data_IF_310709652000
#
_entry.id   IF_310709652000
#
_cell.length_a   1.000
_cell.length_b   1.000
_cell.length_c   1.000
_cell.angle_alpha   90.00
_cell.angle_beta   90.00
_cell.angle_gamma   90.00
#
_symmetry.space_group_name_H-M   'P 1'
#
loop_
_entity.id
_entity.type
_entity.pdbx_description
1 polymer ?
#
# COMPACT_ATOMS: atom_id res chain seq x y z
N UNK A 1 5.19 17.64 -2.52
CA UNK A 1 6.27 17.17 -3.33
C UNK A 1 6.46 15.66 -3.45
N UNK A 2 6.36 15.23 -1.95
CA UNK A 2 6.66 14.13 -1.95
C UNK A 2 5.38 12.69 -2.45
N UNK A 3 4.20 13.17 -2.45
CA UNK A 3 2.96 13.03 -2.69
C UNK A 3 3.26 12.29 -4.28
N UNK A 4 3.49 12.95 -5.01
CA UNK A 4 4.00 12.80 -6.77
C UNK A 4 4.71 11.72 -6.78
N UNK A 5 5.72 11.73 -6.07
CA UNK A 5 6.83 10.53 -6.40
C UNK A 5 6.21 9.67 -5.89
N UNK A 6 5.52 8.97 -4.94
CA UNK A 6 5.12 7.92 -4.25
C UNK A 6 3.85 7.69 -5.48
N UNK A 7 3.20 8.25 -5.80
CA UNK A 7 2.20 7.79 -7.14
C UNK A 7 2.89 7.44 -8.09
N UNK A 8 3.84 7.99 -8.75
CA UNK A 8 4.76 7.73 -10.13
C UNK A 8 5.67 6.55 -9.48
N UNK A 9 6.09 5.88 -8.36
CA UNK A 9 6.32 4.70 -7.86
C UNK A 9 5.51 3.74 -7.74
N UNK A 10 4.25 4.13 -7.25
CA UNK A 10 3.50 3.16 -7.51
C UNK A 10 2.70 2.88 -9.22
N UNK A 11 2.85 3.35 -9.54
CA UNK A 11 2.53 3.26 -11.13
C UNK A 11 3.53 2.84 -12.01
N UNK A 12 4.45 2.57 -11.48
CA UNK A 12 6.04 2.15 -12.06
C UNK A 12 6.02 0.66 -11.57
N UNK A 13 5.62 0.58 -10.41
CA UNK A 13 5.59 -1.46 -9.78
C UNK A 13 4.42 -1.90 -10.33
N UNK A 14 3.05 -1.12 -10.77
CA UNK A 14 2.39 -1.50 -11.31
C UNK A 14 2.66 -2.38 -12.55
N UNK A 15 3.34 -1.50 -13.51
CA UNK A 15 3.65 -1.36 -14.80
C UNK A 15 4.66 -2.73 -14.23
N UNK A 16 5.41 -3.76 -13.46
CA UNK A 16 6.13 -4.72 -13.36
C UNK A 16 7.32 -4.14 -13.42
N UNK A 17 7.61 -3.03 -12.78
CA UNK A 17 8.94 -2.40 -12.99
C UNK A 17 9.43 -2.84 -11.22
N UNK A 18 10.22 -3.69 -11.25
CA UNK A 18 10.93 -3.86 -10.06
C UNK A 18 11.93 -3.57 -9.08
N UNK A 19 12.49 -2.38 -9.45
CA UNK A 19 13.15 -1.73 -8.58
C UNK A 19 12.19 -0.56 -8.41
N UNK A 20 10.86 -0.35 -9.13
CA UNK A 20 9.78 0.89 -8.34
C UNK A 20 9.14 -0.04 -7.18
N UNK A 21 8.93 -1.23 -7.14
CA UNK A 21 8.28 -2.16 -6.06
C UNK A 21 9.32 -2.14 -5.07
N UNK A 22 10.69 -2.51 -5.39
CA UNK A 22 11.57 -2.78 -3.92
C UNK A 22 11.67 -1.27 -3.30
N UNK A 23 11.86 -0.27 -3.98
CA UNK A 23 11.75 0.78 -2.77
C UNK A 23 10.75 1.21 -2.56
N UNK A 24 9.00 0.81 -2.75
CA UNK A 24 7.73 0.78 -2.16
C UNK A 24 7.73 -0.42 -0.94
N UNK A 25 8.34 -1.16 -1.24
CA UNK A 25 9.01 -2.32 0.26
C UNK A 25 9.81 -1.61 1.08
N UNK A 26 10.72 -0.99 0.85
CA UNK A 26 11.82 -0.46 1.64
C UNK A 26 11.22 0.53 2.49
N UNK A 27 9.84 1.77 1.57
CA UNK A 27 9.59 3.04 2.17
C UNK A 27 8.79 1.60 3.60
N UNK A 28 7.94 0.67 3.46
CA UNK A 28 7.05 0.19 4.15
C UNK A 28 8.00 -0.47 5.29
N UNK A 29 8.92 -1.04 4.80
CA UNK A 29 9.70 -1.93 5.82
C UNK A 29 9.77 -1.61 7.44
N UNK A 30 9.96 -0.58 7.67
CA UNK A 30 9.91 -0.20 9.40
C UNK A 30 8.03 -0.11 9.36
N UNK A 31 7.55 -0.01 8.96
CA UNK A 31 6.04 -0.18 9.42
C UNK A 31 5.76 -1.85 9.68
N UNK A 32 6.03 -2.60 8.81
CA UNK A 32 5.74 -4.02 8.32
C UNK A 32 6.56 -5.11 9.61
N UNK A 33 7.70 -3.87 9.98
CA UNK A 33 8.40 -4.98 10.90
C UNK A 33 7.99 -4.66 12.42
N UNK A 34 7.46 -3.23 12.74
CA UNK A 34 6.84 -2.54 13.97
C UNK A 34 5.23 -3.61 14.20
N UNK A 35 4.87 -3.72 13.34
CA UNK A 35 3.75 -4.91 13.37
C UNK A 35 4.19 -6.26 13.16
N UNK A 36 5.10 -6.54 13.20
CA UNK A 36 5.33 -8.14 13.42
C UNK A 36 5.90 -8.42 14.50
N UNK A 37 6.23 -7.23 15.48
CA UNK A 37 6.90 -7.62 17.02
C UNK A 37 5.23 -8.12 17.97
N UNK A 38 5.50 -8.94 18.18
CA UNK A 38 4.43 -9.53 19.23
C UNK A 38 4.50 -9.58 20.73
N UNK A 39 4.23 -9.11 21.53
CA UNK A 39 4.73 -9.12 23.27
C UNK A 39 6.14 -9.10 23.35
N UNK A 40 6.83 -7.89 22.19
CA UNK A 40 8.28 -7.31 22.04
C UNK A 40 9.34 -9.16 21.82
N UNK A 41 8.51 -10.03 21.03
CA UNK A 41 9.14 -10.84 20.55
C UNK A 41 9.01 -10.53 19.10
N UNK A 42 10.35 -10.79 17.77
CA UNK A 42 10.23 -10.38 16.78
C UNK A 42 9.17 -11.86 15.61
N UNK A 43 8.32 -12.01 15.38
CA UNK A 43 7.65 -13.03 14.30
C UNK A 43 7.98 -13.02 13.17
N UNK A 44 9.09 -13.48 12.54
CA UNK A 44 9.16 -14.30 11.60
C UNK A 44 8.31 -14.60 10.29
N UNK A 45 7.33 -14.96 10.61
CA UNK A 45 6.42 -15.62 10.06
C UNK A 45 4.98 -14.42 9.48
N UNK A 46 4.76 -14.10 10.63
CA UNK A 46 3.84 -12.80 10.56
C UNK A 46 4.56 -11.52 9.76
N UNK A 47 6.07 -11.27 10.13
CA UNK A 47 6.53 -10.48 9.15
C UNK A 47 6.33 -11.10 7.50
N UNK A 48 6.40 -12.09 7.23
CA UNK A 48 6.65 -12.09 5.77
C UNK A 48 5.63 -12.43 5.41
N UNK A 49 4.16 -12.80 5.93
CA UNK A 49 2.82 -12.67 5.63
C UNK A 49 2.91 -11.68 5.19
N UNK A 50 3.06 -10.46 6.08
CA UNK A 50 2.61 -8.89 5.60
C UNK A 50 3.50 -8.32 4.70
N UNK A 51 4.52 -9.01 4.12
CA UNK A 51 5.14 -8.81 2.75
C UNK A 51 4.88 -9.38 1.59
N UNK A 52 4.08 -10.53 1.89
CA UNK A 52 3.51 -10.81 0.49
C UNK A 52 1.87 -9.73 0.53
N UNK A 53 1.27 -9.80 1.58
CA UNK A 53 0.22 -9.00 1.63
C UNK A 53 0.12 -7.96 1.16
N UNK A 54 1.02 -7.24 1.62
CA UNK A 54 1.65 -5.76 0.77
C UNK A 54 1.97 -5.59 -0.61
N UNK A 55 2.93 -7.11 -1.10
CA UNK A 55 3.17 -6.83 -2.33
C UNK A 55 1.53 -7.50 -3.12
N UNK A 56 0.76 -8.01 -2.84
CA UNK A 56 -0.45 -8.02 -3.19
C UNK A 56 -1.28 -6.92 -3.46
N UNK A 57 -1.26 -6.06 -2.42
CA UNK A 57 -1.95 -5.17 -2.35
C UNK A 57 -1.42 -4.08 -2.93
N UNK A 58 -0.28 -3.62 -3.47
CA UNK A 58 0.06 -3.01 -4.26
C UNK A 58 -0.24 -3.40 -5.59
N UNK A 59 -0.04 -4.63 -6.25
CA UNK A 59 -0.42 -5.60 -7.67
C UNK A 59 -1.65 -4.69 -7.57
N UNK A 60 -2.79 -5.04 -6.82
CA UNK A 60 -4.50 -4.86 -6.63
C UNK A 60 -4.55 -3.48 -6.87
N UNK A 61 -4.02 -2.74 -6.45
CA UNK A 61 -3.93 -0.81 -5.68
C UNK A 61 -4.48 -0.03 -7.13
N UNK A 62 -5.84 0.10 -7.43
CA UNK A 62 -5.97 1.20 -8.60
C UNK A 62 -6.06 2.18 -8.03
N UNK A 63 -5.39 3.62 -8.76
CA UNK A 63 -5.60 4.74 -8.52
C UNK A 63 -6.13 5.87 -9.14
N UNK A 64 -7.12 4.80 -10.35
CA UNK A 64 -7.93 5.43 -10.87
C UNK A 64 -9.68 5.19 -10.13
N UNK A 65 -9.78 4.78 -9.02
CA UNK A 65 -10.57 4.42 -8.48
C UNK A 65 -10.92 5.87 -7.44
N UNK A 66 -11.26 6.99 -7.92
CA UNK A 66 -11.72 8.26 -7.32
C UNK A 66 -13.34 7.80 -7.50
N UNK A 67 -13.62 6.82 -8.02
CA UNK A 67 -15.22 6.73 -8.31
C UNK A 67 -16.01 5.68 -7.23
N UNK A 68 -15.04 4.09 -6.61
CA UNK A 68 -15.26 3.58 -5.89
C UNK A 68 -15.29 4.06 -4.18
N UNK A 69 -14.74 4.94 -4.12
CA UNK A 69 -14.21 5.36 -2.53
C UNK A 69 -15.36 6.32 -2.49
N UNK A 70 -15.61 6.78 -3.55
CA UNK A 70 -16.80 7.61 -3.23
C UNK A 70 -18.55 7.00 -3.23
N UNK A 71 -18.01 5.81 -3.55
CA UNK A 71 -19.44 4.78 -3.44
C UNK A 71 -19.40 3.86 -2.07
N UNK A 72 -18.55 3.53 -1.62
CA UNK A 72 -18.22 3.62 -0.02
C UNK A 72 -18.65 4.70 0.84
N UNK A 73 -18.72 5.92 0.30
CA UNK A 73 -18.60 7.03 1.51
C UNK A 73 -20.08 7.48 1.76
N UNK A 74 -21.10 6.62 0.83
CA UNK A 74 -22.56 7.20 0.69
C UNK A 74 -22.88 8.50 1.03
N UNK A 75 -21.99 9.65 0.46
CA UNK A 75 -22.28 10.92 0.35
C UNK A 75 -23.71 11.26 -0.65
N UNK A 76 -24.72 11.25 0.26
CA UNK A 76 -25.85 11.57 -0.53
C UNK A 76 -25.64 13.16 -0.69
N UNK A 77 -25.15 13.51 -2.44
CA UNK A 77 -24.94 14.64 -2.32
C UNK A 77 -26.55 14.95 -2.15
N UNK A 78 -26.70 16.23 -1.02
CA UNK A 78 -28.01 16.76 -0.79
C UNK A 78 -27.40 18.32 -1.64
N UNK A 79 -28.06 18.15 -3.25
CA UNK A 79 -28.43 18.87 -3.55
C UNK A 79 -29.15 20.25 -3.17
N UNK A 80 -28.72 21.85 -3.08
CA UNK A 80 -29.54 22.70 -3.16
C UNK A 80 -28.81 24.11 -3.39
#
# INVERSE_FOLDING_TARGET
>A
MEDEKFVELCKLSKAGNKDALNKLILIFKPLLYQNSMIDGVFDEDLYQELNIKLIDCIKKFDFNCKDEILSCLDIKNEEK
#
